data_IF_576994432545
#
_entry.id   IF_576994432545
#
_cell.length_a   1.000
_cell.length_b   1.000
_cell.length_c   1.000
_cell.angle_alpha   90.00
_cell.angle_beta   90.00
_cell.angle_gamma   90.00
#
_symmetry.space_group_name_H-M   'P 1'
#
loop_
_entity.id
_entity.type
_entity.pdbx_description
1 polymer ?
#
# COMPACT_ATOMS: atom_id res chain seq x y z
N UNK A 1 24.70 7.86 25.66
CA UNK A 1 23.77 6.85 24.41
C UNK A 1 22.18 7.22 24.92
N UNK A 2 21.26 8.04 24.07
CA UNK A 2 20.10 7.95 25.10
C UNK A 2 19.38 6.90 24.43
N UNK A 3 18.48 5.91 25.29
CA UNK A 3 17.75 4.79 24.61
C UNK A 3 16.74 5.34 24.42
N UNK A 4 16.02 5.40 22.92
CA UNK A 4 14.65 5.76 22.46
C UNK A 4 13.88 4.81 23.04
N UNK A 5 12.34 5.82 23.23
CA UNK A 5 11.22 4.95 23.95
C UNK A 5 10.75 3.93 22.89
N UNK A 6 11.12 2.40 22.88
CA UNK A 6 10.61 1.60 22.22
C UNK A 6 9.05 1.32 22.62
N UNK A 7 8.03 1.39 21.55
CA UNK A 7 6.85 1.81 21.21
C UNK A 7 6.26 0.10 22.26
N UNK A 8 5.38 0.20 22.78
CA UNK A 8 4.80 -1.24 22.90
C UNK A 8 3.39 -1.04 21.81
N UNK A 9 2.68 0.13 21.31
CA UNK A 9 1.81 -0.37 20.21
C UNK A 9 2.34 -0.88 19.10
N UNK A 10 1.31 -0.92 18.00
CA UNK A 10 1.99 -1.17 16.69
C UNK A 10 2.33 0.27 15.80
N UNK A 11 3.19 -0.21 15.27
CA UNK A 11 3.71 1.00 14.53
C UNK A 11 2.49 1.04 13.04
N UNK A 12 1.77 2.18 12.33
CA UNK A 12 0.88 2.08 11.23
C UNK A 12 1.49 2.88 10.70
N UNK A 13 1.62 2.39 9.41
CA UNK A 13 2.33 3.03 8.17
C UNK A 13 1.97 4.09 7.35
N UNK A 14 2.11 5.07 7.28
CA UNK A 14 1.52 6.39 7.14
C UNK A 14 2.13 6.66 5.76
N UNK A 15 1.56 8.46 5.29
CA UNK A 15 2.41 8.67 3.97
C UNK A 15 3.29 9.32 4.40
N UNK A 16 4.29 9.51 5.64
CA UNK A 16 5.73 9.72 5.81
C UNK A 16 6.81 8.61 5.76
N UNK A 17 5.94 7.22 6.13
CA UNK A 17 7.03 6.14 6.40
C UNK A 17 8.13 6.03 4.72
N UNK A 18 9.09 5.93 5.07
CA UNK A 18 10.56 5.79 3.93
C UNK A 18 10.75 4.65 3.72
N UNK A 19 11.27 3.73 5.01
CA UNK A 19 11.99 3.00 4.63
C UNK A 19 11.54 1.98 6.41
N UNK A 20 11.30 0.80 6.26
CA UNK A 20 11.78 -0.23 7.60
C UNK A 20 12.54 -0.87 7.62
N UNK A 21 13.61 -0.97 8.62
CA UNK A 21 14.40 -2.16 8.59
C UNK A 21 14.22 -2.93 9.64
N UNK A 22 14.91 -4.18 9.20
CA UNK A 22 14.45 -5.51 10.66
C UNK A 22 16.37 -5.33 11.32
N UNK A 23 16.66 -5.15 12.39
CA UNK A 23 17.17 -5.64 13.33
C UNK A 23 17.59 -6.40 14.20
N UNK A 24 18.56 -7.27 14.69
CA UNK A 24 18.81 -8.00 15.43
C UNK A 24 18.80 -8.24 16.81
N UNK A 25 18.47 -9.04 17.49
CA UNK A 25 18.94 -8.39 18.90
C UNK A 25 18.96 -9.74 19.82
N UNK A 26 20.16 -10.68 19.95
CA UNK A 26 19.84 -12.03 19.93
C UNK A 26 19.13 -12.77 19.21
N UNK A 27 18.16 -13.63 19.59
CA UNK A 27 16.90 -14.50 19.09
C UNK A 27 15.55 -13.64 18.99
N UNK A 28 15.20 -11.93 19.07
CA UNK A 28 14.43 -10.91 18.88
C UNK A 28 14.84 -10.32 18.01
N UNK A 29 14.36 -10.12 16.76
CA UNK A 29 13.74 -9.24 15.50
C UNK A 29 13.04 -8.25 15.52
N UNK A 30 13.36 -7.21 15.40
CA UNK A 30 12.63 -5.46 15.78
C UNK A 30 12.95 -4.77 14.78
N UNK A 31 12.03 -3.72 14.99
CA UNK A 31 12.23 -2.96 13.34
C UNK A 31 12.88 -1.56 13.56
N UNK A 32 13.52 -0.53 13.24
CA UNK A 32 13.97 0.62 12.93
C UNK A 32 12.92 1.34 12.07
N UNK A 33 11.92 2.18 12.13
CA UNK A 33 11.65 3.03 10.99
C UNK A 33 11.85 3.90 11.01
N UNK A 34 11.85 4.66 9.92
CA UNK A 34 12.20 6.41 9.30
C UNK A 34 11.12 6.88 8.65
N UNK A 35 10.92 7.56 9.03
CA UNK A 35 9.67 8.41 8.23
C UNK A 35 11.11 10.06 8.16
N UNK A 36 10.37 10.58 6.84
CA UNK A 36 10.54 12.02 6.61
C UNK A 36 11.32 13.22 7.87
N UNK A 37 10.64 13.33 9.33
CA UNK A 37 11.19 14.34 9.63
C UNK A 37 11.48 13.12 11.10
N UNK A 38 11.68 11.81 11.53
CA UNK A 38 11.50 11.29 12.75
C UNK A 38 11.47 9.87 12.33
N UNK A 39 12.04 9.11 13.68
CA UNK A 39 12.75 7.58 13.71
C UNK A 39 11.94 7.20 14.93
N UNK A 40 11.45 5.84 14.31
CA UNK A 40 10.67 4.99 16.01
C UNK A 40 11.28 3.30 15.82
N UNK A 41 11.57 2.93 17.18
CA UNK A 41 11.92 1.71 17.35
C UNK A 41 10.57 0.80 17.68
N UNK A 42 9.89 -0.17 16.80
CA UNK A 42 9.28 -1.11 17.46
C UNK A 42 9.65 -2.36 17.79
N UNK A 43 8.69 -2.92 18.57
CA UNK A 43 9.19 -4.07 18.85
C UNK A 43 9.00 -5.14 17.91
N UNK A 44 7.94 -5.27 16.78
CA UNK A 44 7.45 -6.17 15.71
C UNK A 44 8.65 -5.93 14.63
N UNK A 45 8.10 -7.15 13.81
CA UNK A 45 9.25 -7.11 13.04
C UNK A 45 8.52 -6.53 11.73
N UNK A 46 9.69 -6.34 10.64
CA UNK A 46 9.02 -5.05 9.15
C UNK A 46 7.90 -5.60 8.87
N UNK A 47 7.93 -7.31 8.73
CA UNK A 47 6.21 -7.88 8.04
C UNK A 47 5.28 -8.24 8.82
N UNK A 48 5.42 -7.82 10.02
CA UNK A 48 4.43 -8.08 10.74
C UNK A 48 3.83 -6.63 10.68
N UNK A 49 4.50 -5.20 10.81
CA UNK A 49 4.21 -4.16 10.52
C UNK A 49 3.42 -3.51 9.68
N UNK A 50 4.03 -4.20 8.43
CA UNK A 50 3.28 -4.42 7.07
C UNK A 50 2.00 -5.25 6.78
N UNK A 51 2.18 -5.77 7.82
CA UNK A 51 0.34 -6.88 8.08
C UNK A 51 -0.70 -6.09 8.38
N UNK A 52 -0.19 -5.56 9.77
CA UNK A 52 -1.05 -4.74 10.84
C UNK A 52 -1.26 -3.34 10.00
N UNK A 53 -0.47 -2.60 8.92
CA UNK A 53 -1.02 -1.89 8.56
C UNK A 53 -1.46 -2.13 7.50
N UNK A 54 -1.67 -2.88 6.41
CA UNK A 54 -2.52 -3.55 5.83
C UNK A 54 -4.01 -3.66 6.61
N UNK A 55 -4.25 -4.41 7.40
CA UNK A 55 -5.29 -4.49 7.86
C UNK A 55 -6.11 -3.43 8.71
N UNK A 56 -5.65 -2.60 8.91
CA UNK A 56 -5.93 -0.87 9.62
C UNK A 56 -6.26 -0.39 8.47
N UNK A 57 -6.09 -0.50 6.89
CA UNK A 57 -6.53 0.04 5.58
C UNK A 57 -7.58 -1.10 5.50
N UNK A 58 -7.89 -1.69 6.03
CA UNK A 58 -9.47 -2.53 5.85
C UNK A 58 -9.16 -3.81 4.87
N UNK A 59 -7.84 -4.32 4.65
CA UNK A 59 -7.58 -5.03 3.95
C UNK A 59 -6.43 -6.57 4.16
N UNK A 60 -6.40 -7.87 3.99
CA UNK A 60 -5.19 -8.33 4.24
C UNK A 60 -4.07 -8.27 3.51
N UNK A 61 -2.72 -8.45 3.74
CA UNK A 61 -1.19 -8.52 2.84
C UNK A 61 -1.50 -9.23 2.30
N UNK A 62 -2.39 -10.64 2.31
CA UNK A 62 -2.39 -11.79 1.89
C UNK A 62 -3.32 -11.61 0.69
N UNK A 63 -4.76 -10.35 0.76
CA UNK A 63 -5.69 -9.83 -0.09
C UNK A 63 -4.78 -8.65 -1.15
N UNK A 64 -3.94 -8.22 -0.63
CA UNK A 64 -3.10 -6.80 -1.36
C UNK A 64 -1.87 -7.60 -2.35
N UNK A 65 -1.41 -8.83 -2.32
CA UNK A 65 -0.45 -9.51 -2.57
C UNK A 65 -1.04 -10.20 -3.84
N UNK A 66 -2.74 -10.97 -3.43
CA UNK A 66 -3.15 -11.81 -4.78
C UNK A 66 -3.87 -10.75 -5.48
N UNK A 67 -4.29 -9.29 -5.30
CA UNK A 67 -4.37 -8.41 -5.66
C UNK A 67 -3.32 -7.77 -6.58
N UNK A 68 -1.84 -7.91 -6.03
CA UNK A 68 -0.79 -6.94 -7.11
C UNK A 68 -0.29 -7.81 -8.32
N UNK A 69 -0.80 -9.46 -8.08
CA UNK A 69 -0.51 -10.82 -8.34
C UNK A 69 -1.62 -10.53 -9.86
N UNK A 70 -2.89 -10.34 -9.54
CA UNK A 70 -3.60 -10.16 -10.75
C UNK A 70 -3.75 -8.93 -11.66
N UNK A 71 -3.23 -7.32 -10.96
CA UNK A 71 -3.15 -6.32 -11.22
C UNK A 71 -2.15 -6.13 -12.10
N UNK A 72 -0.67 -7.08 -11.86
CA UNK A 72 0.73 -6.89 -13.03
C UNK A 72 1.21 -8.50 -12.89
N UNK A 73 0.83 -9.30 -12.86
CA UNK A 73 1.17 -10.88 -12.52
C UNK A 73 2.48 -11.26 -11.80
N UNK A 74 3.04 -10.67 -10.96
CA UNK A 74 4.03 -10.87 -9.87
C UNK A 74 3.42 -11.48 -9.07
N UNK A 75 4.62 -12.06 -9.08
CA UNK A 75 4.43 -13.29 -7.31
C UNK A 75 5.35 -13.73 -6.46
N UNK A 76 6.73 -13.22 -6.84
CA UNK A 76 7.71 -12.99 -6.08
C UNK A 76 8.48 -11.72 -6.08
N UNK A 77 8.37 -11.75 -4.28
CA UNK A 77 8.86 -10.14 -3.95
C UNK A 77 7.54 -9.39 -4.42
N UNK A 78 6.52 -9.03 -4.31
CA UNK A 78 5.62 -8.49 -4.96
C UNK A 78 5.69 -7.06 -4.04
N UNK A 79 5.34 -6.03 -4.82
CA UNK A 79 5.08 -4.73 -4.23
C UNK A 79 3.51 -4.69 -3.52
N UNK A 80 3.09 -4.00 -2.73
CA UNK A 80 2.19 -3.91 -1.95
C UNK A 80 1.36 -2.40 -2.14
N UNK A 81 0.34 -2.35 -2.05
CA UNK A 81 -0.79 -1.21 -1.78
C UNK A 81 -0.98 -1.38 -0.49
N UNK A 82 -0.25 -0.04 0.64
CA UNK A 82 -0.57 -0.12 1.62
C UNK A 82 -2.34 0.62 2.05
N UNK A 83 -1.98 1.61 1.70
CA UNK A 83 -3.26 2.68 1.56
C UNK A 83 -3.26 3.28 -0.34
N UNK A 84 -4.47 2.97 -0.70
CA UNK A 84 -4.74 3.38 -1.80
C UNK A 84 -4.81 4.98 -2.34
N UNK A 85 -5.62 5.28 -1.03
CA UNK A 85 -5.91 7.19 -0.96
C UNK A 85 -4.80 7.96 -0.73
N UNK A 86 -3.86 7.45 -0.23
CA UNK A 86 -2.83 8.21 0.17
C UNK A 86 -1.63 7.92 -0.81
N UNK A 87 -2.07 7.14 -1.82
CA UNK A 87 -0.95 6.37 -2.32
C UNK A 87 0.48 5.66 -1.58
N UNK A 88 0.31 5.27 -0.22
CA UNK A 88 1.29 4.59 0.13
C UNK A 88 1.48 3.15 -0.36
N UNK A 89 2.39 3.04 -1.51
CA UNK A 89 2.82 1.87 -1.89
C UNK A 89 4.23 1.58 -1.56
N UNK A 90 4.42 -0.52 -1.07
CA UNK A 90 6.00 -0.34 -0.65
C UNK A 90 6.28 -1.37 -1.37
N UNK A 91 7.64 -1.70 -1.50
CA UNK A 91 8.20 -3.24 -2.08
C UNK A 91 9.36 -3.81 -0.57
N UNK A 92 9.35 -4.75 -1.25
CA UNK A 92 10.51 -5.73 -0.42
C UNK A 92 11.85 -6.00 -0.53
N UNK A 93 13.04 -5.93 -0.16
CA UNK A 93 14.00 -6.35 -0.74
C UNK A 93 14.26 -7.62 -0.92
N UNK A 94 13.84 -8.40 0.15
CA UNK A 94 14.17 -10.06 0.29
C UNK A 94 12.56 -10.73 -0.04
N UNK A 95 12.63 -11.90 0.18
CA UNK A 95 11.22 -12.35 0.28
C UNK A 95 10.44 -11.59 1.73
N UNK A 96 9.58 -11.73 1.86
CA UNK A 96 8.66 -11.07 2.84
C UNK A 96 8.65 -12.14 4.46
N UNK A 97 8.89 -13.38 3.99
CA UNK A 97 9.23 -14.01 5.12
C UNK A 97 10.89 -13.96 5.65
N UNK A 98 11.34 -13.30 4.82
CA UNK A 98 12.99 -13.38 5.26
C UNK A 98 13.29 -12.40 6.73
N UNK A 99 13.80 -12.87 7.33
CA UNK A 99 14.16 -11.60 8.71
C UNK A 99 14.76 -10.83 8.65
N UNK A 100 15.98 -10.67 7.26
CA UNK A 100 16.39 -9.84 7.09
C UNK A 100 15.93 -8.65 5.33
N UNK A 101 14.51 -9.05 5.44
CA UNK A 101 14.06 -8.37 4.61
C UNK A 101 13.41 -6.54 5.13
N UNK A 102 14.22 -5.60 4.12
CA UNK A 102 13.68 -4.47 3.96
C UNK A 102 12.58 -4.12 3.42
N UNK A 103 11.71 -2.90 3.70
CA UNK A 103 10.11 -2.50 3.26
C UNK A 103 10.80 -1.33 2.63
N UNK A 104 10.96 -0.94 1.55
CA UNK A 104 11.11 0.44 0.94
C UNK A 104 10.11 1.39 0.59
N UNK A 105 9.45 2.43 0.54
CA UNK A 105 8.60 2.99 0.52
C UNK A 105 9.01 4.32 -1.08
N UNK A 106 8.68 3.83 -2.70
CA UNK A 106 9.07 4.51 -3.42
C UNK A 106 8.61 5.96 -3.72
N UNK A 107 7.42 6.75 -3.04
CA UNK A 107 7.40 7.80 -3.18
C UNK A 107 7.85 8.70 -2.34
N UNK A 108 8.91 8.34 -1.80
CA UNK A 108 10.04 8.96 -1.04
C UNK A 108 11.13 9.19 -1.18
N UNK A 109 11.37 8.60 -2.68
CA UNK A 109 12.97 7.98 -2.80
C UNK A 109 13.49 9.31 -3.73
N UNK A 110 14.42 9.65 -4.09
CA UNK A 110 14.52 11.11 -5.00
C UNK A 110 15.98 10.62 -5.97
N UNK A 111 16.36 9.43 -5.70
CA UNK A 111 17.53 9.19 -6.36
C UNK A 111 18.15 7.93 -5.98
N UNK A 112 18.78 7.08 -6.82
CA UNK A 112 19.81 6.05 -6.39
C UNK A 112 20.42 5.36 -7.14
N UNK A 113 21.65 5.05 -7.16
CA UNK A 113 22.85 4.21 -7.37
C UNK A 113 23.71 3.71 -6.76
N UNK A 114 24.43 2.69 -8.01
CA UNK A 114 25.36 1.67 -7.22
C UNK A 114 26.61 2.43 -6.33
N UNK A 115 27.08 1.67 -5.71
CA UNK A 115 28.64 1.77 -5.09
C UNK A 115 29.35 1.26 -3.92
N UNK A 116 29.14 -0.18 -4.85
CA UNK A 116 29.37 -1.08 -4.91
C UNK A 116 29.26 -2.54 -5.49
N UNK A 117 29.89 -3.49 -5.40
CA UNK A 117 29.44 -5.24 -6.06
C UNK A 117 28.42 -5.37 -5.04
N UNK A 118 27.18 -5.82 -5.86
CA UNK A 118 25.83 -5.95 -5.14
C UNK A 118 25.02 -4.80 -4.23
N UNK A 119 25.76 -3.77 -3.95
CA UNK A 119 25.14 -2.30 -2.96
C UNK A 119 24.62 -1.15 -3.83
N UNK A 120 23.64 -0.83 -3.16
CA UNK A 120 22.77 0.15 -3.70
C UNK A 120 22.76 1.34 -2.91
N UNK A 121 23.16 2.55 -2.84
CA UNK A 121 22.92 3.95 -2.06
C UNK A 121 21.63 4.43 -2.93
N UNK A 122 20.35 4.82 -1.47
CA UNK A 122 18.92 5.35 -1.70
C UNK A 122 19.21 6.37 -0.94
N UNK A 123 18.96 7.77 -1.79
CA UNK A 123 19.28 9.14 -1.74
C UNK A 123 17.17 9.55 -1.69
N UNK A 124 16.69 9.61 -0.33
CA UNK A 124 15.53 10.32 -0.11
C UNK A 124 15.40 11.67 -0.18
N UNK A 125 13.90 11.99 -0.30
CA UNK A 125 13.05 13.35 -0.42
C UNK A 125 13.85 14.19 0.68
N UNK A 126 14.02 13.77 1.84
CA UNK A 126 14.53 14.62 3.34
C UNK A 126 16.16 15.00 2.81
N UNK A 127 16.93 14.51 2.07
CA UNK A 127 18.47 13.81 1.48
C UNK A 127 18.72 13.22 2.41
N UNK A 128 18.30 12.24 3.05
CA UNK A 128 18.48 11.43 4.21
C UNK A 128 19.50 10.10 2.79
N UNK A 129 20.63 9.18 3.58
CA UNK A 129 20.86 8.17 2.41
C UNK A 129 21.41 7.26 3.14
N UNK A 130 21.19 5.76 2.56
CA UNK A 130 20.96 4.91 3.10
C UNK A 130 21.33 3.75 2.08
N UNK A 131 22.37 2.85 2.46
CA UNK A 131 22.86 1.69 1.24
C UNK A 131 22.57 0.51 1.70
N UNK A 132 21.66 -0.05 0.83
CA UNK A 132 21.96 -1.80 0.73
C UNK A 132 22.35 -2.86 0.55
N UNK A 133 22.08 -3.73 0.74
CA UNK A 133 22.75 -5.49 0.26
C UNK A 133 21.70 -5.47 -1.03
N UNK A 134 21.84 -4.71 -2.09
CA UNK A 134 20.76 -5.26 -3.24
C UNK A 134 21.79 -4.74 -4.30
N UNK A 135 21.64 -5.29 -5.52
CA UNK A 135 22.32 -5.03 -6.85
C UNK A 135 21.50 -4.42 -7.79
N UNK A 136 21.69 -2.75 -8.04
CA UNK A 136 21.51 -1.90 -8.80
C UNK A 136 19.93 -2.65 -9.86
N UNK A 137 20.21 -3.71 -10.47
CA UNK A 137 19.54 -3.98 -11.73
C UNK A 137 18.26 -4.98 -10.85
N UNK A 138 18.11 -5.68 -9.29
CA UNK A 138 17.85 -5.62 -8.86
C UNK A 138 16.70 -5.10 -7.92
N UNK A 139 16.80 -3.73 -7.45
CA UNK A 139 16.28 -2.33 -7.20
C UNK A 139 15.31 -1.59 -8.29
N UNK A 140 16.36 -2.05 -9.66
CA UNK A 140 15.48 -1.35 -10.72
C UNK A 140 14.00 -2.47 -11.24
N UNK A 141 14.18 -3.09 -10.87
CA UNK A 141 13.12 -4.66 -11.07
C UNK A 141 11.84 -3.68 -9.94
N UNK A 142 12.29 -3.79 -9.03
CA UNK A 142 11.21 -4.00 -7.52
C UNK A 142 10.64 -2.42 -7.95
N UNK A 143 11.06 -1.02 -8.24
CA UNK A 143 10.78 0.02 -9.01
C UNK A 143 9.90 -0.16 -10.05
N UNK A 144 10.17 -0.62 -10.83
CA UNK A 144 9.68 -1.13 -11.86
C UNK A 144 8.26 -1.57 -12.01
N UNK A 145 8.24 -2.47 -10.96
CA UNK A 145 7.16 -3.41 -10.61
C UNK A 145 6.12 -2.65 -9.89
N UNK A 146 6.94 -1.90 -8.99
CA UNK A 146 5.78 -0.95 -8.30
C UNK A 146 5.30 0.38 -8.98
N UNK A 147 6.08 0.86 -9.92
CA UNK A 147 5.75 1.43 -11.05
C UNK A 147 4.53 0.84 -11.68
N UNK A 148 4.50 -0.06 -11.97
CA UNK A 148 3.30 -0.94 -12.94
C UNK A 148 2.42 -1.17 -11.78
N UNK A 149 2.43 -1.37 -10.98
CA UNK A 149 1.11 -1.93 -9.99
C UNK A 149 0.60 -0.17 -10.04
N UNK A 150 0.95 0.69 -9.44
CA UNK A 150 0.38 2.09 -9.23
C UNK A 150 -0.50 2.36 -10.65
N UNK A 151 0.47 2.13 -11.95
CA UNK A 151 0.00 3.12 -13.21
C UNK A 151 -1.48 1.63 -13.21
N UNK A 152 -1.22 0.48 -13.50
CA UNK A 152 -2.66 -0.49 -13.40
C UNK A 152 -3.46 -0.62 -12.86
N UNK A 153 -3.41 0.23 -10.93
CA UNK A 153 -4.25 0.06 -10.60
C UNK A 153 -5.01 1.85 -10.79
N UNK A 154 -4.37 2.79 -10.75
CA UNK A 154 -4.74 4.11 -11.05
C UNK A 154 -5.64 3.79 -12.56
N UNK A 155 -5.28 3.76 -13.36
CA UNK A 155 -5.79 3.30 -14.64
C UNK A 155 -7.32 2.57 -14.07
N UNK A 156 -7.61 1.32 -13.61
CA UNK A 156 -8.36 0.94 -13.01
C UNK A 156 -9.42 1.47 -12.65
N UNK A 157 -9.30 2.87 -11.30
CA UNK A 157 -9.87 3.63 -11.17
C UNK A 157 -10.80 4.75 -11.79
N UNK A 158 -9.46 5.62 -12.81
CA UNK A 158 -9.99 6.33 -13.59
C UNK A 158 -11.04 5.71 -14.72
N UNK A 159 -11.16 4.45 -14.89
CA UNK A 159 -12.11 4.17 -15.35
C UNK A 159 -13.45 4.29 -15.16
N UNK A 160 -13.49 3.39 -13.50
CA UNK A 160 -14.43 3.76 -12.59
C UNK A 160 -15.20 4.61 -12.16
N UNK A 161 -14.23 6.02 -12.34
CA UNK A 161 -14.89 7.39 -12.05
C UNK A 161 -15.14 8.19 -13.44
N UNK A 162 -14.82 7.56 -14.34
CA UNK A 162 -15.49 7.65 -15.94
C UNK A 162 -16.28 7.33 -15.70
N UNK A 163 -16.73 6.07 -15.46
CA UNK A 163 -17.93 5.32 -15.89
C UNK A 163 -19.28 5.38 -15.02
N UNK A 164 -18.76 5.90 -13.52
CA UNK A 164 -19.74 6.29 -12.57
C UNK A 164 -19.61 7.84 -11.70
N UNK A 165 -19.67 8.76 -12.76
CA UNK A 165 -19.15 10.10 -12.01
C UNK A 165 -20.03 10.89 -11.14
N UNK A 166 -20.93 10.11 -11.11
CA UNK A 166 -22.03 10.64 -9.90
C UNK A 166 -21.10 9.73 -8.30
N UNK A 167 -20.26 9.05 -8.27
CA UNK A 167 -19.60 8.60 -6.86
C UNK A 167 -18.23 8.72 -6.85
N UNK A 168 -18.16 9.97 -7.28
CA UNK A 168 -16.51 10.65 -7.57
C UNK A 168 -16.33 11.06 -5.68
N UNK A 169 -16.01 10.53 -4.98
CA UNK A 169 -15.56 10.39 -3.75
C UNK A 169 -15.13 11.65 -3.03
N UNK A 170 -14.03 12.38 -3.84
CA UNK A 170 -13.31 13.66 -3.36
C UNK A 170 -14.00 14.66 -3.63
N UNK A 171 -14.43 14.91 -4.75
CA UNK A 171 -15.37 16.02 -5.75
C UNK A 171 -16.62 15.31 -6.06
N UNK A 172 -17.65 15.61 -5.07
CA UNK A 172 -19.23 15.28 -5.18
C UNK A 172 -19.42 16.44 -6.79
N UNK A 173 -20.51 16.20 -8.01
CA UNK A 173 -20.10 16.89 -8.89
C UNK A 173 -21.13 18.20 -8.49
N UNK A 174 -20.96 19.41 -8.83
CA UNK A 174 -21.08 20.60 -8.69
C UNK A 174 -22.93 20.56 -8.75
N UNK A 175 -23.19 19.75 -10.08
CA UNK A 175 -23.99 19.97 -10.14
C UNK A 175 -25.50 19.10 -9.45
N UNK A 176 -24.89 18.14 -8.73
CA UNK A 176 -25.89 17.73 -8.29
C UNK A 176 -26.40 18.55 -6.65
N UNK A 177 -25.59 19.71 -6.61
CA UNK A 177 -26.16 20.34 -5.37
C UNK A 177 -27.43 21.53 -6.13
N UNK A 178 -27.58 21.79 -7.48
CA UNK A 178 -28.23 22.67 -8.07
C UNK A 178 -29.49 21.49 -9.26
N UNK A 179 -30.17 20.18 -8.56
CA UNK A 179 -31.22 19.27 -9.22
C UNK A 179 -32.14 18.58 -8.49
N UNK A 180 -33.47 19.06 -8.78
CA UNK A 180 -34.36 18.62 -7.75
C UNK A 180 -34.31 17.19 -7.64
N UNK A 181 -35.18 16.46 -6.29
CA UNK A 181 -35.52 15.78 -5.74
C UNK A 181 -36.42 14.08 -7.03
N UNK A 182 -35.62 13.73 -7.19
CA UNK A 182 -35.85 12.21 -7.60
C UNK A 182 -36.42 11.64 -6.59
N UNK A 183 -37.77 11.05 -6.90
CA UNK A 183 -38.47 10.17 -5.70
C UNK A 183 -38.08 9.00 -5.92
N UNK A 184 -37.23 8.36 -4.92
CA UNK A 184 -37.24 6.70 -4.74
C UNK A 184 -38.42 5.99 -5.29
N UNK A 185 -38.87 5.67 -6.44
CA UNK A 185 -40.10 4.69 -6.75
C UNK A 185 -39.60 3.67 -5.94
N UNK A 186 -40.16 2.79 -4.70
CA UNK A 186 -40.33 1.94 -4.30
C UNK A 186 -41.07 0.95 -5.08
N UNK A 187 -40.79 0.24 -5.75
CA UNK A 187 -41.53 -0.75 -6.67
C UNK A 187 -42.11 -1.83 -5.78
N UNK A 188 -42.73 -1.88 -4.60
CA UNK A 188 -43.76 -3.18 -4.10
C UNK A 188 -44.23 -3.23 -5.84
N UNK A 189 -44.09 -5.13 -5.69
CA UNK A 189 -44.86 -5.21 -6.77
C UNK A 189 -46.11 -6.58 -6.19
N UNK A 190 -47.14 -5.33 -5.97
CA UNK A 190 -47.89 -6.27 -5.40
C UNK A 190 -48.72 -6.88 -6.58
N UNK A 191 -48.55 -8.73 -6.58
CA UNK A 191 -49.68 -9.44 -7.17
C UNK A 191 -50.77 -9.68 -6.68
N UNK A 192 -51.48 -9.39 -7.11
CA UNK A 192 -52.98 -9.69 -6.55
C UNK A 192 -53.86 -9.37 -7.49
N UNK A 193 -55.09 -9.77 -8.06
CA UNK A 193 -55.36 -11.66 -8.04
C UNK A 193 -55.40 -11.91 -9.41
N UNK A 194 -56.05 -12.85 -10.12
CA UNK A 194 -57.06 -13.92 -9.91
C UNK A 194 -56.91 -14.99 -10.86
N UNK A 195 -57.72 -15.96 -10.58
CA UNK A 195 -58.36 -16.60 -11.59
C UNK A 195 -58.43 -16.71 -12.88
N UNK A 196 -58.41 -17.96 -13.51
CA UNK A 196 -59.12 -18.40 -13.75
C UNK A 196 -59.46 -20.11 -14.16
N UNK A 197 -60.07 -21.09 -14.60
CA UNK A 197 -60.00 -22.79 -14.61
C UNK A 197 -59.61 -23.44 -15.76
N UNK A 198 -59.91 -25.14 -15.60
CA UNK A 198 -60.45 -25.76 -16.34
C UNK A 198 -59.47 -26.42 -16.45
N UNK A 199 -58.65 -27.69 -15.76
CA UNK A 199 -59.25 -29.45 -16.34
C UNK A 199 -59.28 -30.01 -15.26
#
# INVERSE_FOLDING_TARGET
MKKEPISTQFYEVNPHTMIIFPKKSGSIVYSEIYEVDSHYTSKFTPFELIKTSCNFFGSSYEGRKEGTKHLIGVTHKPPIIIDPVTSTYVFPTAAPSSEDCIWIFPQHIKDYKTVGYNHTLITFSNQQTVEIDMSLASFNNQIARTSMLHMKFSQKMRMMESNFPSMNMFFPPATLAAETRRYYNTMISENKDSDDKDE
#
